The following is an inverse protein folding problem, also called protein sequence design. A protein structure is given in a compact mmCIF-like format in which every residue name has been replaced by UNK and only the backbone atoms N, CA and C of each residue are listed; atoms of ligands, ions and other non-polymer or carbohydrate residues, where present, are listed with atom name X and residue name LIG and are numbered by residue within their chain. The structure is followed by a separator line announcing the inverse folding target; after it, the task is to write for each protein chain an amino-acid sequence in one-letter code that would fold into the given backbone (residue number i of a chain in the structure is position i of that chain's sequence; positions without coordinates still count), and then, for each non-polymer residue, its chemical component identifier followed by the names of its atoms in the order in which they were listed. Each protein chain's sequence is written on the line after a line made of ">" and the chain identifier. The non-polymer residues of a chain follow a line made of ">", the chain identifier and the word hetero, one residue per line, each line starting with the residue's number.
data_IF_536006591536
#
_entry.id   IF_536006591536
#
_cell.length_a   1.000
_cell.length_b   1.000
_cell.length_c   1.000
_cell.angle_alpha   90.00
_cell.angle_beta   90.00
_cell.angle_gamma   90.00
#
_symmetry.space_group_name_H-M   'P 1'
#
loop_
_entity.id
_entity.type
_entity.pdbx_description
1 polymer ?
#
# COMPACT_ATOMS: atom_id res chain seq x y z
N UNK A 1 -54.52 -48.15 17.21
CA UNK A 1 -55.01 -47.95 16.01
C UNK A 1 -55.67 -46.47 15.83
N UNK A 2 -56.09 -46.08 16.76
CA UNK A 2 -57.16 -44.89 17.12
C UNK A 2 -56.30 -43.95 17.18
N UNK A 3 -55.22 -43.76 17.80
CA UNK A 3 -54.73 -41.68 18.05
C UNK A 3 -53.79 -41.67 16.41
N UNK A 4 -53.79 -43.05 15.50
CA UNK A 4 -52.93 -42.16 14.24
C UNK A 4 -53.91 -41.77 13.33
N UNK A 5 -55.38 -41.88 13.72
CA UNK A 5 -56.80 -41.11 12.59
C UNK A 5 -56.81 -39.71 13.35
N UNK A 6 -56.36 -40.01 14.71
CA UNK A 6 -57.06 -38.17 15.36
C UNK A 6 -55.61 -37.27 15.18
N UNK A 7 -54.69 -37.54 15.11
CA UNK A 7 -53.83 -36.77 14.59
C UNK A 7 -53.89 -36.15 12.35
N UNK A 8 -53.95 -37.18 11.99
CA UNK A 8 -54.48 -37.17 10.41
C UNK A 8 -55.46 -36.08 10.48
N UNK A 9 -56.68 -36.17 11.06
CA UNK A 9 -57.97 -34.89 10.88
C UNK A 9 -57.45 -33.96 11.39
N UNK A 10 -56.95 -33.63 12.24
CA UNK A 10 -56.57 -32.12 12.85
C UNK A 10 -55.34 -31.67 11.84
N UNK A 11 -54.64 -32.22 10.79
CA UNK A 11 -53.77 -31.97 9.69
C UNK A 11 -54.76 -31.40 8.44
N UNK A 12 -55.64 -32.00 8.23
CA UNK A 12 -56.57 -31.76 7.25
C UNK A 12 -57.05 -30.03 7.50
N UNK A 13 -57.42 -29.70 8.56
CA UNK A 13 -58.15 -28.65 9.20
C UNK A 13 -57.17 -27.54 8.60
N UNK A 14 -55.72 -27.65 8.16
CA UNK A 14 -55.08 -26.46 7.31
C UNK A 14 -54.35 -26.64 6.73
N UNK A 15 -55.29 -27.61 5.27
CA UNK A 15 -55.01 -27.88 4.11
C UNK A 15 -53.34 -28.37 3.91
N UNK A 16 -52.86 -28.59 4.74
CA UNK A 16 -51.24 -28.99 4.71
C UNK A 16 -51.83 -30.78 4.27
N UNK A 17 -50.96 -31.27 3.22
CA UNK A 17 -51.09 -32.40 3.32
C UNK A 17 -49.62 -33.02 4.00
N UNK A 18 -49.67 -34.60 4.08
CA UNK A 18 -48.35 -34.96 4.75
C UNK A 18 -47.02 -34.97 3.63
N UNK A 19 -47.69 -34.74 2.57
CA UNK A 19 -46.28 -34.27 1.36
C UNK A 19 -45.87 -33.25 1.34
N UNK A 20 -46.89 -31.75 1.39
CA UNK A 20 -46.75 -30.77 1.71
C UNK A 20 -45.75 -30.31 2.66
N UNK A 21 -45.94 -31.19 4.07
CA UNK A 21 -45.14 -30.79 5.07
C UNK A 21 -43.27 -31.25 5.00
N UNK A 22 -43.33 -32.63 4.01
CA UNK A 22 -42.38 -33.01 4.07
C UNK A 22 -41.15 -32.57 2.61
N UNK A 23 -42.32 -31.78 1.40
CA UNK A 23 -41.48 -31.07 0.59
C UNK A 23 -41.09 -29.63 1.59
N UNK A 24 -41.80 -28.95 2.48
CA UNK A 24 -41.17 -27.69 3.27
C UNK A 24 -40.11 -28.39 4.15
N UNK A 25 -40.30 -29.16 4.60
CA UNK A 25 -39.05 -29.89 5.30
C UNK A 25 -37.40 -30.04 4.49
N UNK A 26 -37.65 -30.73 3.21
CA UNK A 26 -36.53 -30.87 2.18
C UNK A 26 -36.01 -29.64 1.53
N UNK A 27 -37.47 -28.45 1.64
CA UNK A 27 -36.75 -27.14 1.24
C UNK A 27 -36.15 -26.66 1.80
N UNK A 28 -35.84 -26.53 3.55
CA UNK A 28 -35.74 -25.72 4.11
C UNK A 28 -34.03 -26.52 4.70
N UNK A 29 -34.36 -28.24 4.62
CA UNK A 29 -32.92 -28.69 4.98
C UNK A 29 -31.77 -28.16 3.81
N UNK A 30 -32.29 -28.42 2.41
CA UNK A 30 -31.78 -27.77 1.12
C UNK A 30 -31.02 -26.45 1.58
N UNK A 31 -32.27 -25.70 1.66
CA UNK A 31 -31.77 -24.60 2.26
C UNK A 31 -30.97 -23.84 3.34
N UNK A 32 -30.65 -24.85 4.46
CA UNK A 32 -29.51 -24.82 5.38
C UNK A 32 -28.09 -25.34 4.58
N UNK A 33 -28.47 -26.27 3.91
CA UNK A 33 -27.24 -26.83 3.47
C UNK A 33 -26.37 -25.67 2.60
N UNK A 34 -27.41 -24.98 1.65
CA UNK A 34 -27.27 -23.87 1.17
C UNK A 34 -26.20 -23.01 2.07
N UNK A 35 -26.90 -22.31 3.12
CA UNK A 35 -26.32 -21.37 3.67
C UNK A 35 -25.08 -22.22 4.17
N UNK A 36 -24.76 -23.21 4.60
CA UNK A 36 -23.48 -23.61 4.96
C UNK A 36 -22.44 -24.70 4.26
N UNK A 37 -22.85 -24.61 2.64
CA UNK A 37 -22.11 -24.42 1.37
C UNK A 37 -21.44 -23.20 0.89
N UNK A 38 -22.44 -21.73 1.69
CA UNK A 38 -21.96 -20.72 0.90
C UNK A 38 -20.77 -19.61 1.58
N UNK A 39 -20.12 -20.77 2.87
CA UNK A 39 -19.11 -19.58 3.46
C UNK A 39 -18.12 -20.54 3.88
N UNK A 40 -17.81 -21.59 2.78
CA UNK A 40 -16.49 -21.64 2.84
C UNK A 40 -15.38 -20.77 2.56
N UNK A 41 -14.90 -19.61 3.00
CA UNK A 41 -13.80 -18.53 2.82
C UNK A 41 -12.67 -19.30 3.00
N UNK A 42 -12.27 -19.26 1.33
CA UNK A 42 -10.87 -19.51 1.08
C UNK A 42 -9.76 -18.86 2.22
N UNK A 43 -8.87 -19.46 2.97
CA UNK A 43 -8.34 -18.74 4.11
C UNK A 43 -6.91 -19.60 3.68
N UNK A 44 -5.69 -18.16 3.10
CA UNK A 44 -4.39 -17.92 2.80
C UNK A 44 -3.43 -19.06 3.89
N UNK A 45 -3.29 -19.45 4.85
CA UNK A 45 -2.22 -19.88 5.61
C UNK A 45 -0.82 -19.29 6.14
N UNK A 46 -0.35 -19.17 6.94
CA UNK A 46 0.91 -18.47 7.22
C UNK A 46 1.60 -19.21 6.60
N UNK A 47 2.64 -18.66 5.78
CA UNK A 47 4.36 -19.50 5.60
C UNK A 47 5.30 -19.18 6.57
N UNK A 48 5.43 -18.56 7.49
CA UNK A 48 6.71 -18.19 7.84
C UNK A 48 6.08 -17.83 9.36
N UNK A 49 5.30 -17.95 10.24
CA UNK A 49 5.12 -17.58 11.61
C UNK A 49 5.88 -18.93 12.44
N UNK A 50 6.13 -18.79 13.52
CA UNK A 50 7.04 -19.55 14.27
C UNK A 50 8.61 -19.22 13.86
N UNK A 51 8.86 -18.77 12.33
CA UNK A 51 10.56 -18.36 12.12
C UNK A 51 10.36 -16.74 11.41
N UNK A 52 9.88 -15.96 11.02
CA UNK A 52 10.13 -14.88 11.07
C UNK A 52 9.50 -13.84 11.66
N UNK A 53 8.29 -14.66 12.76
CA UNK A 53 7.70 -13.93 13.61
C UNK A 53 7.29 -14.34 14.51
N UNK A 54 6.71 -15.11 16.28
CA UNK A 54 6.40 -15.80 16.61
C UNK A 54 4.91 -16.41 16.25
N UNK A 55 4.65 -17.39 16.47
CA UNK A 55 3.51 -18.07 16.26
C UNK A 55 2.14 -18.12 17.38
N UNK A 56 3.15 -18.06 18.47
CA UNK A 56 2.22 -17.46 19.65
C UNK A 56 1.30 -16.09 19.10
N UNK A 57 0.19 -15.85 19.40
CA UNK A 57 -0.41 -14.42 19.69
C UNK A 57 -0.30 -13.66 20.81
N UNK A 58 0.18 -13.97 21.05
CA UNK A 58 0.47 -13.50 23.11
C UNK A 58 1.45 -12.48 22.90
N UNK A 59 2.83 -13.49 22.10
CA UNK A 59 4.29 -13.26 22.38
C UNK A 59 4.22 -11.95 21.07
N UNK A 60 3.62 -12.59 19.81
CA UNK A 60 3.77 -11.77 18.73
C UNK A 60 3.30 -10.34 18.95
N UNK A 61 2.01 -10.20 19.53
CA UNK A 61 1.41 -8.91 19.63
C UNK A 61 2.36 -7.99 20.97
N UNK A 62 3.33 -8.78 22.45
CA UNK A 62 4.42 -7.85 22.48
C UNK A 62 5.42 -7.90 22.06
N UNK A 63 5.78 -8.73 20.94
CA UNK A 63 6.62 -8.12 20.69
C UNK A 63 6.17 -6.93 19.36
N UNK A 64 5.66 -6.80 18.53
CA UNK A 64 5.09 -5.20 18.14
C UNK A 64 4.78 -4.22 18.88
N UNK A 65 3.97 -4.66 19.90
CA UNK A 65 3.70 -3.18 21.03
C UNK A 65 4.91 -2.61 21.28
N UNK A 66 6.10 -3.77 22.06
CA UNK A 66 7.47 -3.12 22.21
C UNK A 66 8.22 -2.23 20.96
N UNK A 67 8.12 -2.71 19.67
CA UNK A 67 8.52 -2.21 18.51
C UNK A 67 8.08 -1.06 18.36
N UNK A 68 6.30 -0.61 18.54
CA UNK A 68 5.75 0.37 18.02
C UNK A 68 6.20 1.53 19.55
N UNK A 69 6.02 0.95 20.55
CA UNK A 69 6.61 1.81 21.88
C UNK A 69 8.17 2.17 21.48
N UNK A 70 8.96 2.05 21.48
CA UNK A 70 10.22 2.25 20.84
C UNK A 70 10.20 3.42 20.02
N UNK A 71 9.63 3.19 18.88
CA UNK A 71 9.67 3.92 17.53
C UNK A 71 9.15 4.90 17.67
N UNK A 72 10.21 6.44 17.13
CA UNK A 72 9.83 7.45 17.40
C UNK A 72 9.78 8.63 16.37
N UNK A 73 9.22 7.77 14.91
CA UNK A 73 9.20 9.10 13.80
C UNK A 73 8.79 10.25 14.13
N UNK A 74 9.09 10.60 13.29
CA UNK A 74 9.17 12.48 13.46
C UNK A 74 8.30 12.42 11.27
N UNK A 75 6.93 12.68 11.63
CA UNK A 75 6.40 13.29 10.03
C UNK A 75 5.16 14.29 10.67
N UNK A 76 5.19 15.57 10.26
CA UNK A 76 4.21 16.49 10.58
C UNK A 76 3.04 16.49 10.14
N UNK A 77 2.88 15.44 8.97
CA UNK A 77 1.77 15.63 8.19
C UNK A 77 0.72 14.55 8.12
N UNK A 78 -0.37 14.84 8.86
CA UNK A 78 -1.51 13.84 8.48
C UNK A 78 -1.94 13.04 7.50
N UNK A 79 -2.05 13.23 6.33
CA UNK A 79 -2.37 13.19 5.27
C UNK A 79 -1.40 12.24 4.72
N UNK A 80 -1.54 10.34 5.45
CA UNK A 80 -0.64 9.50 4.97
C UNK A 80 -1.04 8.70 3.95
N UNK A 81 -0.88 8.54 2.92
CA UNK A 81 -1.46 7.75 1.60
C UNK A 81 -0.50 6.56 1.53
N UNK A 82 0.90 6.39 1.98
CA UNK A 82 1.51 5.20 1.64
C UNK A 82 2.35 5.05 2.77
N UNK A 83 2.81 3.50 2.83
CA UNK A 83 4.49 3.10 3.37
C UNK A 83 4.83 2.60 2.73
N UNK A 84 6.43 2.67 2.84
CA UNK A 84 7.37 1.53 2.42
C UNK A 84 8.22 0.98 3.89
N UNK A 85 7.92 -0.64 3.83
CA UNK A 85 8.13 -1.28 4.88
C UNK A 85 8.90 -2.59 4.42
N UNK A 86 9.91 -2.73 5.36
CA UNK A 86 10.88 -3.81 5.27
C UNK A 86 10.02 -5.43 5.40
N UNK A 87 10.08 -7.02 5.20
CA UNK A 87 9.60 -7.88 5.16
C UNK A 87 10.62 -9.01 5.98
N UNK A 88 11.97 -8.70 6.04
CA UNK A 88 12.71 -9.63 6.85
C UNK A 88 11.96 -10.46 8.15
N UNK A 89 12.54 -11.20 8.93
CA UNK A 89 12.46 -11.57 10.27
C UNK A 89 12.03 -10.63 11.30
N UNK A 90 11.33 -10.51 12.01
CA UNK A 90 11.28 -9.61 13.12
C UNK A 90 12.25 -8.95 13.96
N UNK A 91 12.92 -10.16 14.47
CA UNK A 91 14.26 -9.72 14.79
C UNK A 91 15.07 -8.77 14.19
N UNK A 92 15.16 -8.93 13.20
CA UNK A 92 15.87 -7.63 11.93
C UNK A 92 15.51 -6.15 11.72
N UNK A 93 14.04 -6.67 11.05
CA UNK A 93 13.40 -6.04 10.51
C UNK A 93 12.03 -5.12 10.82
N UNK A 94 12.12 -5.66 11.97
CA UNK A 94 10.83 -5.22 13.00
C UNK A 94 10.53 -4.11 13.46
N UNK A 95 11.76 -3.67 14.19
CA UNK A 95 12.21 -2.29 14.62
C UNK A 95 12.05 -0.76 13.57
N UNK A 96 12.57 -1.28 12.61
CA UNK A 96 12.49 -0.43 11.40
C UNK A 96 10.79 -0.24 11.06
N UNK A 97 10.32 -1.27 10.74
CA UNK A 97 8.89 -1.45 9.95
C UNK A 97 8.12 -1.07 10.94
N UNK A 98 7.89 -0.92 12.64
CA UNK A 98 7.62 -0.17 13.28
C UNK A 98 7.58 1.48 13.06
N UNK A 99 8.68 1.98 13.02
CA UNK A 99 8.17 3.57 12.55
C UNK A 99 7.37 3.87 11.44
N UNK A 100 7.29 3.20 10.52
CA UNK A 100 6.19 3.76 9.39
C UNK A 100 4.81 2.98 9.87
N UNK A 101 4.46 1.69 10.85
CA UNK A 101 3.12 1.21 11.27
C UNK A 101 2.75 2.13 12.25
N UNK A 102 3.45 2.59 13.51
CA UNK A 102 3.45 3.97 14.21
C UNK A 102 2.92 4.79 13.89
N UNK A 103 2.84 5.59 12.79
CA UNK A 103 2.07 6.86 12.19
C UNK A 103 0.50 6.66 11.67
N UNK A 104 0.70 5.64 11.56
CA UNK A 104 -0.63 5.21 11.37
C UNK A 104 -1.68 4.26 12.16
N UNK A 105 -1.32 4.15 13.43
CA UNK A 105 -2.17 3.78 14.50
C UNK A 105 -3.15 4.37 14.82
N UNK A 106 -4.47 3.78 14.83
CA UNK A 106 -6.22 4.05 15.01
C UNK A 106 -6.84 4.81 14.06
N UNK A 107 -5.86 5.20 12.67
CA UNK A 107 -6.53 5.99 11.80
C UNK A 107 -7.65 5.05 10.96
N UNK A 108 -8.12 5.91 10.15
CA UNK A 108 -9.69 5.04 9.59
C UNK A 108 -9.78 4.22 8.41
N UNK A 109 -8.57 3.80 8.16
CA UNK A 109 -8.31 3.30 7.02
C UNK A 109 -9.20 1.90 6.42
N UNK A 110 -9.63 1.95 6.18
CA UNK A 110 -10.55 0.17 5.50
C UNK A 110 -10.62 -0.05 4.48
N UNK A 111 -9.30 0.19 3.69
CA UNK A 111 -8.60 -0.85 2.09
C UNK A 111 -7.41 -0.70 2.38
N UNK A 112 -6.43 -1.59 2.29
CA UNK A 112 -4.71 -1.61 2.37
C UNK A 112 -4.25 -2.20 1.35
N UNK A 113 -3.92 -1.63 0.68
CA UNK A 113 -3.46 -2.31 -0.81
C UNK A 113 -1.81 -2.73 -0.17
N UNK A 114 -1.48 -4.01 -0.27
CA UNK A 114 -0.15 -4.46 -0.13
C UNK A 114 0.45 -4.76 -1.30
N UNK A 115 1.09 -3.93 -1.29
CA UNK A 115 1.92 -4.67 -3.22
C UNK A 115 3.95 -5.45 -2.36
N UNK A 116 3.52 -6.50 -2.72
CA UNK A 116 5.09 -7.13 -2.57
C UNK A 116 5.62 -7.65 -4.10
N UNK A 117 7.19 -7.98 -3.78
CA UNK A 117 7.69 -9.03 -4.46
C UNK A 117 7.20 -10.56 -4.76
N UNK A 118 7.91 -10.95 -5.83
CA UNK A 118 7.81 -12.82 -5.76
C UNK A 118 8.89 -13.43 -5.62
N UNK A 119 9.28 -14.37 -4.52
CA UNK A 119 10.87 -14.52 -4.20
C UNK A 119 10.40 -15.66 -4.90
N UNK A 120 9.59 -16.71 -4.75
CA UNK A 120 9.27 -18.09 -5.54
C UNK A 120 8.98 -18.43 -6.82
N UNK A 121 8.55 -17.59 -7.32
CA UNK A 121 7.16 -18.12 -8.73
C UNK A 121 8.07 -16.40 -9.69
N UNK A 122 8.47 -17.13 -10.62
CA UNK A 122 8.67 -16.47 -11.74
C UNK A 122 7.82 -16.45 -12.63
N UNK A 123 7.25 -14.68 -13.10
CA UNK A 123 6.15 -14.78 -13.98
C UNK A 123 5.97 -12.90 -14.07
N UNK A 124 5.69 -12.62 -15.14
CA UNK A 124 4.99 -11.39 -16.00
C UNK A 124 3.77 -10.58 -15.39
N UNK A 125 4.06 -9.33 -15.06
CA UNK A 125 2.53 -8.67 -14.88
C UNK A 125 2.82 -8.70 -13.14
N UNK A 126 1.11 -8.76 -12.90
CA UNK A 126 0.88 -8.17 -11.42
C UNK A 126 0.11 -9.54 -11.24
N UNK A 127 0.33 -10.03 -9.85
CA UNK A 127 -0.64 -10.87 -9.17
C UNK A 127 -1.80 -10.77 -8.22
N UNK A 128 -2.99 -10.85 -7.85
CA UNK A 128 -3.52 -10.44 -6.98
C UNK A 128 -4.70 -11.39 -6.60
N UNK A 129 -4.71 -11.80 -5.21
CA UNK A 129 -5.44 -12.57 -4.94
C UNK A 129 -6.77 -12.41 -4.30
N UNK A 130 -8.00 -12.62 -5.39
CA UNK A 130 -8.70 -12.46 -5.21
C UNK A 130 -10.25 -12.44 -4.28
N UNK A 131 -10.21 -13.15 -3.34
CA UNK A 131 -11.27 -13.54 -1.91
C UNK A 131 -11.02 -14.34 -0.97
N UNK A 132 -11.41 -14.05 -0.09
CA UNK A 132 -11.41 -15.34 1.31
C UNK A 132 -10.36 -14.41 2.10
N UNK A 133 -9.74 -14.87 2.86
CA UNK A 133 -8.92 -14.28 4.03
C UNK A 133 -7.74 -14.90 3.96
N UNK A 134 -5.78 -14.11 4.72
CA UNK A 134 -5.10 -14.17 4.70
C UNK A 134 -5.24 -14.10 6.66
N UNK A 135 -4.49 -15.49 6.91
CA UNK A 135 -4.25 -15.92 8.29
C UNK A 135 -2.90 -15.73 9.02
N UNK A 136 -3.04 -15.26 10.06
CA UNK A 136 -1.80 -14.92 10.85
C UNK A 136 -2.10 -15.39 12.69
N UNK A 137 -1.10 -15.32 13.14
CA UNK A 137 -1.54 -15.91 14.92
C UNK A 137 -2.52 -14.86 15.27
N UNK A 138 -2.64 -13.37 15.27
CA UNK A 138 -3.35 -12.51 15.36
C UNK A 138 -5.42 -12.61 14.77
N UNK A 139 -5.14 -13.65 14.16
CA UNK A 139 -6.31 -13.77 13.39
C UNK A 139 -6.56 -13.76 11.70
N UNK A 140 -7.39 -13.56 10.84
CA UNK A 140 -7.54 -13.81 9.97
C UNK A 140 -8.12 -12.27 9.38
N UNK A 141 -7.56 -12.16 8.01
CA UNK A 141 -7.58 -10.47 7.85
C UNK A 141 -8.63 -10.44 6.38
N UNK A 142 -9.56 -10.32 6.02
CA UNK A 142 -10.44 -10.25 5.14
C UNK A 142 -10.03 -9.63 3.79
N UNK A 143 -10.15 -10.09 2.20
CA UNK A 143 -9.75 -9.15 1.51
C UNK A 143 -11.07 -8.55 0.84
N UNK A 144 -10.63 -7.41 0.18
CA UNK A 144 -11.61 -6.53 -0.37
C UNK A 144 -11.80 -7.15 -1.45
N UNK A 145 -12.72 -8.05 -1.55
CA UNK A 145 -13.07 -8.53 -2.77
C UNK A 145 -13.86 -7.78 -3.90
N UNK A 146 -14.84 -6.78 -3.85
CA UNK A 146 -15.23 -5.60 -4.37
C UNK A 146 -13.74 -4.88 -5.33
N UNK A 147 -12.84 -4.42 -4.54
CA UNK A 147 -11.48 -3.91 -4.72
C UNK A 147 -11.22 -4.82 -5.84
N UNK A 148 -10.53 -6.04 -5.56
CA UNK A 148 -9.59 -7.42 -6.33
C UNK A 148 -10.66 -7.40 -7.19
N UNK A 149 -11.70 -7.24 -7.54
CA UNK A 149 -12.95 -7.91 -8.45
C UNK A 149 -12.50 -7.12 -9.90
N UNK A 150 -12.66 -5.50 -9.19
CA UNK A 150 -12.54 -4.22 -10.40
C UNK A 150 -10.87 -4.30 -10.60
N UNK A 151 -9.64 -5.00 -10.32
CA UNK A 151 -8.63 -4.90 -10.27
C UNK A 151 -8.32 -6.12 -11.73
N UNK A 152 -8.78 -7.31 -11.62
CA UNK A 152 -8.46 -8.22 -12.27
C UNK A 152 -9.08 -8.35 -13.53
N UNK A 153 -10.33 -7.62 -13.61
CA UNK A 153 -10.90 -7.58 -14.92
C UNK A 153 -11.12 -6.56 -16.06
N UNK A 154 -9.36 -6.41 -16.13
CA UNK A 154 -9.13 -4.99 -16.76
C UNK A 154 -8.04 -5.14 -17.81
N UNK A 155 -6.95 -5.86 -17.38
CA UNK A 155 -5.93 -6.04 -18.11
C UNK A 155 -5.14 -7.71 -17.99
N UNK A 156 -4.54 -7.78 -18.81
CA UNK A 156 -4.20 -9.74 -19.71
C UNK A 156 -2.57 -9.70 -18.13
N UNK A 157 -2.24 -8.70 -18.28
CA UNK A 157 -0.91 -8.95 -17.46
C UNK A 157 -1.33 -9.17 -15.83
N UNK A 158 -2.41 -8.46 -15.45
CA UNK A 158 -3.05 -8.46 -13.64
C UNK A 158 -4.37 -9.70 -14.15
N UNK A 159 -3.63 -11.02 -13.38
CA UNK A 159 -4.54 -11.94 -12.74
C UNK A 159 -4.28 -12.89 -11.76
N UNK A 160 -4.90 -13.61 -11.43
CA UNK A 160 -4.72 -14.44 -10.27
C UNK A 160 -3.64 -15.56 -10.46
N UNK A 161 -2.68 -15.58 -9.77
CA UNK A 161 -1.73 -17.05 -9.72
C UNK A 161 -1.25 -17.46 -8.50
N UNK A 162 -2.16 -18.68 -8.13
CA UNK A 162 -1.65 -18.91 -7.05
C UNK A 162 -0.46 -19.58 -6.46
N UNK A 163 0.44 -19.89 -7.20
CA UNK A 163 1.85 -19.97 -7.03
C UNK A 163 2.89 -18.89 -6.47
N UNK A 164 2.54 -17.75 -7.29
CA UNK A 164 2.90 -16.24 -6.73
C UNK A 164 3.05 -16.01 -5.11
N UNK A 165 1.91 -16.92 -4.57
CA UNK A 165 1.11 -16.93 -3.35
C UNK A 165 1.82 -18.00 -2.49
N UNK A 166 1.62 -19.07 -3.04
CA UNK A 166 2.15 -20.48 -1.95
C UNK A 166 3.02 -20.08 -1.04
N UNK A 167 4.02 -20.19 -1.38
CA UNK A 167 5.19 -19.96 -0.65
C UNK A 167 5.95 -18.04 0.05
N UNK A 168 4.92 -17.74 -0.91
CA UNK A 168 5.60 -16.20 -0.73
C UNK A 168 5.04 -15.07 0.88
N UNK A 169 5.99 -14.61 1.23
CA UNK A 169 6.07 -14.07 2.92
C UNK A 169 5.86 -12.80 3.04
N UNK A 170 6.46 -11.84 1.73
CA UNK A 170 6.37 -10.75 1.73
C UNK A 170 4.86 -9.93 2.13
N UNK A 171 3.96 -10.00 1.88
CA UNK A 171 2.49 -10.04 2.26
C UNK A 171 3.01 -9.89 3.36
N UNK A 172 2.60 -11.54 4.04
CA UNK A 172 2.71 -11.93 5.30
C UNK A 172 2.92 -11.22 6.65
N UNK A 173 4.37 -10.49 6.12
CA UNK A 173 5.37 -10.00 7.06
C UNK A 173 4.71 -8.48 7.54
N UNK A 174 3.68 -8.42 6.69
CA UNK A 174 3.22 -6.53 7.17
C UNK A 174 1.90 -6.89 8.25
N UNK A 175 1.21 -8.30 7.75
CA UNK A 175 -0.07 -8.52 8.29
C UNK A 175 -0.47 -8.03 9.67
N UNK A 176 0.64 -8.49 10.98
CA UNK A 176 0.51 -8.54 12.34
C UNK A 176 0.82 -7.33 12.48
N UNK A 177 1.59 -6.08 11.86
CA UNK A 177 1.98 -4.60 12.43
C UNK A 177 0.48 -4.27 11.59
N UNK A 178 -0.24 -4.34 10.58
CA UNK A 178 -1.43 -4.14 10.19
C UNK A 178 -2.79 -3.92 11.34
N UNK A 179 -2.50 -5.08 11.83
CA UNK A 179 -3.54 -5.73 12.75
C UNK A 179 -3.35 -5.43 14.17
N UNK A 180 -2.11 -4.95 14.51
CA UNK A 180 -1.73 -4.47 15.63
C UNK A 180 -2.24 -2.70 15.78
N UNK A 181 -2.07 -2.14 14.62
CA UNK A 181 -2.11 -0.67 14.16
C UNK A 181 -3.54 -0.27 13.46
N UNK A 182 -4.19 -1.24 12.74
CA UNK A 182 -5.80 -0.53 12.55
C UNK A 182 -6.60 -1.62 13.03
N UNK A 183 -7.82 -1.32 12.77
CA UNK A 183 -9.23 -1.99 13.21
C UNK A 183 -10.26 -1.76 11.97
N UNK A 184 -11.03 -2.52 11.37
CA UNK A 184 -12.16 -2.97 10.85
C UNK A 184 -11.98 -2.55 9.48
N UNK A 185 -10.79 -2.69 9.03
CA UNK A 185 -10.46 -2.77 7.53
C UNK A 185 -10.25 -4.42 6.55
N UNK A 186 -9.89 -4.08 5.35
CA UNK A 186 -9.59 -5.18 4.71
C UNK A 186 -8.35 -5.02 3.52
N UNK A 187 -7.83 -6.20 3.34
CA UNK A 187 -6.55 -6.35 2.13
C UNK A 187 -6.84 -6.20 0.95
N UNK A 188 -5.94 -5.62 0.13
CA UNK A 188 -5.88 -6.23 -1.50
C UNK A 188 -4.51 -6.88 -1.45
N UNK A 189 -3.81 -7.49 -1.42
CA UNK A 189 -3.08 -8.56 -1.46
C UNK A 189 -2.41 -8.50 -3.01
N UNK A 190 -1.05 -8.08 -3.49
CA UNK A 190 -0.84 -8.04 -4.87
C UNK A 190 0.71 -8.20 -4.58
N UNK A 191 1.20 -9.36 -5.81
CA UNK A 191 2.29 -10.00 -5.55
C UNK A 191 2.72 -9.41 -6.89
N UNK A 192 3.88 -8.60 -7.39
CA UNK A 192 4.69 -8.14 -8.68
C UNK A 192 5.68 -9.12 -9.17
N UNK A 193 5.48 -9.98 -10.43
CA UNK A 193 6.67 -10.50 -11.08
C UNK A 193 7.32 -9.35 -12.08
N UNK A 194 8.03 -10.03 -12.90
CA UNK A 194 8.86 -9.22 -14.11
C UNK A 194 7.62 -8.26 -14.64
N UNK A 195 7.91 -6.97 -14.41
CA UNK A 195 7.22 -5.98 -15.37
C UNK A 195 8.09 -4.67 -16.05
N UNK A 196 7.47 -4.21 -17.15
CA UNK A 196 7.95 -2.87 -17.64
C UNK A 196 7.55 -1.93 -17.03
N UNK A 197 8.45 -0.51 -17.39
CA UNK A 197 8.10 0.80 -16.54
C UNK A 197 6.30 1.16 -16.82
N UNK A 198 6.43 1.02 -18.14
CA UNK A 198 5.28 0.68 -19.09
C UNK A 198 3.82 0.28 -17.99
N UNK A 199 4.09 -0.81 -17.88
CA UNK A 199 3.36 -1.66 -16.74
C UNK A 199 2.93 -1.26 -15.20
N UNK A 200 4.40 -0.52 -15.30
CA UNK A 200 3.84 0.11 -13.22
C UNK A 200 3.00 0.81 -13.47
N UNK A 201 3.31 2.05 -14.60
CA UNK A 201 2.21 3.37 -15.18
C UNK A 201 0.92 2.94 -15.47
N UNK A 202 0.88 1.72 -16.04
CA UNK A 202 -0.58 1.49 -16.52
C UNK A 202 -1.39 0.45 -14.98
N UNK A 203 -0.79 0.34 -14.41
CA UNK A 203 -1.12 -0.39 -12.91
C UNK A 203 -1.32 0.49 -12.26
N UNK A 204 -0.58 1.76 -11.72
CA UNK A 204 -0.41 3.03 -10.99
C UNK A 204 -1.93 3.76 -11.40
N UNK A 205 -1.95 3.70 -12.41
CA UNK A 205 -3.69 4.35 -13.30
C UNK A 205 -4.59 3.25 -13.03
N UNK A 206 -4.97 2.67 -13.14
CA UNK A 206 -5.68 1.08 -12.85
C UNK A 206 -6.14 1.42 -11.22
N UNK A 207 -5.08 1.68 -10.44
CA UNK A 207 -5.25 1.89 -8.66
C UNK A 207 -6.09 2.58 -8.71
N UNK A 208 -5.16 4.20 -9.35
CA UNK A 208 -5.75 5.63 -9.07
C UNK A 208 -7.10 5.52 -9.28
N UNK A 209 -7.98 4.62 -10.53
CA UNK A 209 -9.46 4.65 -11.08
C UNK A 209 -9.95 4.05 -9.93
N UNK A 210 -9.58 2.76 -9.76
CA UNK A 210 -10.63 1.87 -8.64
C UNK A 210 -10.32 2.63 -7.13
N UNK A 211 -9.24 3.42 -6.61
CA UNK A 211 -9.27 4.10 -5.60
C UNK A 211 -10.29 5.17 -5.51
N UNK A 212 -9.92 6.02 -7.02
CA UNK A 212 -11.71 6.91 -6.80
C UNK A 212 -11.08 8.39 -6.23
N UNK A 213 -12.27 9.02 -5.18
CA UNK A 213 -12.06 9.72 -4.80
C UNK A 213 -11.66 9.38 -2.98
N UNK A 214 -11.52 7.87 -2.68
CA UNK A 214 -11.64 7.50 -1.72
C UNK A 214 -10.87 8.04 -0.69
N UNK A 215 -10.87 7.95 0.45
CA UNK A 215 -10.18 9.01 1.55
C UNK A 215 -9.49 7.39 2.36
N UNK A 216 -10.13 6.63 2.58
CA UNK A 216 -9.65 5.49 3.45
C UNK A 216 -8.93 4.37 3.15
N UNK A 217 -7.89 4.92 2.21
CA UNK A 217 -6.77 3.63 1.25
C UNK A 217 -5.60 4.21 1.50
N UNK A 218 -5.39 3.14 1.97
CA UNK A 218 -3.40 2.74 2.75
C UNK A 218 -3.10 1.83 1.90
N UNK A 219 -1.75 2.76 0.82
CA UNK A 219 -0.80 1.50 -0.18
C UNK A 219 0.25 1.34 1.15
N UNK A 220 0.61 -0.03 1.16
CA UNK A 220 2.30 -0.69 1.37
C UNK A 220 2.79 -1.21 0.80
N UNK A 221 3.69 -0.55 0.27
CA UNK A 221 5.17 -1.11 -0.16
C UNK A 221 5.97 -1.88 -0.01
N UNK A 222 6.47 -3.69 -0.04
CA UNK A 222 6.93 -4.69 1.23
C UNK A 222 8.24 -4.70 0.59
N UNK A 223 9.21 -4.03 0.89
CA UNK A 223 10.61 -3.93 0.74
C UNK A 223 11.42 -4.36 1.35
N UNK A 224 12.35 -5.46 1.19
CA UNK A 224 13.94 -4.96 1.75
C UNK A 224 15.01 -4.00 0.81
N UNK A 225 16.64 -3.66 1.38
CA UNK A 225 16.89 -3.02 -0.01
C UNK A 225 18.02 -3.93 -0.34
N UNK A 226 19.54 -3.81 -0.01
CA UNK A 226 20.83 -4.86 -0.65
C UNK A 226 20.46 -5.88 0.35
N UNK A 227 20.74 -6.82 -0.64
CA UNK A 227 21.23 -8.06 -0.18
C UNK A 227 22.78 -9.03 -1.27
N UNK A 228 23.57 -9.00 -0.49
CA UNK A 228 24.81 -9.04 -0.22
C UNK A 228 25.72 -9.80 0.67
N UNK A 229 26.95 -9.41 0.84
CA UNK A 229 27.92 -10.36 1.38
C UNK A 229 29.16 -9.02 1.83
N UNK A 230 28.53 -7.77 1.52
CA UNK A 230 29.78 -6.80 2.23
C UNK A 230 28.53 -5.75 2.94
N UNK A 231 28.73 -5.50 4.22
CA UNK A 231 27.65 -4.12 5.01
C UNK A 231 28.33 -2.62 4.58
N UNK A 232 29.54 -2.73 3.61
CA UNK A 232 29.89 -1.16 3.52
C UNK A 232 29.35 -1.11 2.19
N UNK A 233 29.34 -2.03 1.14
CA UNK A 233 28.45 -1.95 -0.11
C UNK A 233 26.98 -1.62 0.34
N UNK A 234 26.43 -2.34 1.15
CA UNK A 234 24.93 -2.04 1.42
C UNK A 234 24.94 -0.88 1.99
N UNK A 235 25.17 0.04 2.56
CA UNK A 235 25.65 1.17 3.28
C UNK A 235 25.74 2.10 1.96
N UNK A 236 26.36 2.30 0.77
CA UNK A 236 27.15 2.94 -0.32
C UNK A 236 25.42 2.67 -1.56
N UNK A 237 25.61 1.28 -1.38
CA UNK A 237 23.90 1.34 -2.44
C UNK A 237 22.70 1.56 -1.75
N UNK A 238 22.84 1.41 -0.68
CA UNK A 238 21.48 1.65 -0.31
C UNK A 238 21.08 2.94 0.34
N UNK A 239 21.97 3.52 0.31
CA UNK A 239 22.65 5.62 0.26
C UNK A 239 21.95 6.08 -1.10
N UNK A 240 22.26 5.62 -2.05
CA UNK A 240 22.01 6.08 -3.73
C UNK A 240 20.37 5.34 -3.58
N UNK A 241 20.28 4.40 -3.24
CA UNK A 241 18.44 3.97 -3.36
C UNK A 241 17.62 5.14 -2.64
N UNK A 242 18.07 5.45 -1.20
CA UNK A 242 17.43 6.49 -0.57
C UNK A 242 17.51 7.70 -0.96
N UNK A 243 18.32 7.94 -1.85
CA UNK A 243 18.44 9.61 -2.86
C UNK A 243 16.79 9.67 -3.95
N UNK A 244 17.16 8.43 -4.24
CA UNK A 244 15.81 8.08 -5.19
C UNK A 244 14.50 7.76 -4.57
N UNK A 245 14.34 7.57 -3.74
CA UNK A 245 13.25 7.37 -2.67
C UNK A 245 12.73 8.99 -2.61
N UNK A 246 14.09 9.53 -2.04
CA UNK A 246 13.64 11.09 -1.38
C UNK A 246 13.00 11.57 -2.34
N UNK A 247 13.74 11.88 -3.33
CA UNK A 247 13.58 12.89 -4.74
C UNK A 247 12.24 11.99 -5.25
N UNK A 248 11.37 11.02 -4.95
CA UNK A 248 10.31 9.67 -5.74
C UNK A 248 10.80 10.46 -7.19
N UNK A 249 11.82 9.93 -7.37
CA UNK A 249 12.15 9.31 -8.83
C UNK A 249 11.74 8.05 -8.91
N UNK A 250 10.45 7.60 -9.55
CA UNK A 250 9.90 6.18 -9.72
C UNK A 250 10.48 5.47 -11.12
N UNK A 251 11.00 6.63 -12.05
CA UNK A 251 11.65 6.41 -13.03
C UNK A 251 13.49 5.98 -13.35
N UNK A 252 13.88 7.14 -12.35
CA UNK A 252 15.43 6.90 -12.64
C UNK A 252 15.30 5.20 -11.39
N UNK A 253 14.35 5.23 -9.94
CA UNK A 253 14.54 4.03 -9.82
C UNK A 253 14.75 2.55 -10.34
N UNK A 254 13.60 2.56 -11.28
CA UNK A 254 13.08 1.72 -12.15
C UNK A 254 14.06 1.22 -13.20
N UNK A 255 15.05 2.10 -13.51
CA UNK A 255 15.86 1.81 -14.12
C UNK A 255 17.39 1.54 -13.87
N UNK A 256 17.86 2.20 -12.63
CA UNK A 256 18.98 1.67 -12.02
C UNK A 256 18.37 0.27 -11.09
N UNK A 257 16.99 -0.59 -10.44
CA UNK A 257 17.31 -1.84 -10.44
C UNK A 257 17.05 -2.66 -11.81
N UNK A 258 16.68 -2.30 -12.61
CA UNK A 258 17.06 -3.06 -13.95
C UNK A 258 18.91 -3.00 -14.17
N UNK A 259 19.17 -2.43 -14.00
CA UNK A 259 20.80 -1.93 -14.44
C UNK A 259 21.49 -2.50 -13.07
N UNK A 260 20.83 -3.34 -12.08
CA UNK A 260 21.57 -3.69 -10.80
C UNK A 260 22.29 -2.58 -10.09
N UNK A 261 22.50 -1.37 -10.06
CA UNK A 261 23.08 -0.10 -9.56
C UNK A 261 22.17 -0.01 -8.36
N UNK A 262 21.30 -0.04 -8.32
CA UNK A 262 20.19 -0.59 -7.02
C UNK A 262 19.41 -1.41 -6.40
N UNK A 263 19.25 -1.75 -5.17
CA UNK A 263 18.67 -2.74 -4.78
C UNK A 263 17.20 -2.49 -4.00
N UNK A 264 16.58 -3.12 -4.18
CA UNK A 264 15.06 -3.08 -3.44
C UNK A 264 14.54 -4.46 -4.06
N UNK A 265 13.57 -5.76 -3.31
CA UNK A 265 13.77 -7.02 -3.28
C UNK A 265 12.19 -6.48 -3.73
N UNK A 266 11.10 -5.70 -3.39
CA UNK A 266 10.18 -5.27 -3.87
C UNK A 266 9.78 -4.04 -5.01
N UNK A 267 11.07 -4.03 -5.39
CA UNK A 267 11.32 -2.35 -6.09
C UNK A 267 10.20 -1.99 -7.04
N UNK A 268 9.95 -3.14 -7.50
CA UNK A 268 8.89 -2.76 -8.60
C UNK A 268 7.32 -2.09 -8.27
N UNK A 269 7.16 -3.09 -6.75
CA UNK A 269 6.11 -2.71 -6.16
C UNK A 269 5.93 -0.93 -5.35
N UNK A 270 7.43 -0.93 -5.27
CA UNK A 270 7.91 0.69 -4.86
C UNK A 270 7.37 1.91 -6.18
N UNK A 271 8.29 1.77 -7.03
CA UNK A 271 8.15 2.76 -8.42
C UNK A 271 6.51 2.41 -8.57
N UNK A 272 5.12 1.76 -8.54
CA UNK A 272 4.71 1.79 -9.05
C UNK A 272 3.47 2.50 -7.41
N UNK A 273 4.17 2.22 -6.15
CA UNK A 273 3.11 2.94 -5.36
C UNK A 273 4.22 4.53 -5.29
N UNK A 274 4.91 4.98 -6.18
CA UNK A 274 5.89 6.56 -6.35
C UNK A 274 4.92 7.13 -6.89
N UNK A 275 4.55 6.38 -8.45
CA UNK A 275 3.80 6.68 -9.55
C UNK A 275 2.47 7.49 -9.06
N UNK A 276 1.77 6.20 -8.37
CA UNK A 276 0.38 6.67 -7.85
C UNK A 276 0.40 7.39 -7.09
N UNK A 277 1.23 7.50 -5.89
CA UNK A 277 0.95 8.68 -5.26
C UNK A 277 1.39 9.96 -5.72
N UNK A 278 2.34 10.44 -6.48
CA UNK A 278 2.36 11.49 -7.78
C UNK A 278 0.95 11.95 -8.12
N UNK A 279 0.38 10.63 -8.66
CA UNK A 279 -0.76 11.23 -9.51
C UNK A 279 -1.89 11.34 -8.56
N UNK A 280 -1.92 11.00 -7.07
CA UNK A 280 -3.02 11.57 -6.39
C UNK A 280 -2.55 12.55 -5.28
N UNK A 281 -1.57 13.32 -5.72
CA UNK A 281 -1.21 14.65 -5.03
C UNK A 281 -0.22 14.13 -3.82
N UNK A 282 0.39 12.87 -3.60
CA UNK A 282 0.54 12.95 -2.36
C UNK A 282 2.35 12.38 -3.14
N UNK A 283 3.36 13.72 -2.75
CA UNK A 283 3.87 13.86 -3.36
C UNK A 283 5.47 14.57 -2.37
N UNK A 284 5.43 13.94 -1.19
CA UNK A 284 6.23 13.96 -0.14
C UNK A 284 6.84 12.54 0.50
N UNK A 285 7.86 12.39 0.64
CA UNK A 285 8.14 10.89 1.05
C UNK A 285 9.36 11.78 2.13
N UNK A 286 9.13 10.48 3.25
CA UNK A 286 9.83 10.70 4.20
C UNK A 286 11.05 9.26 4.55
N UNK A 287 11.91 9.52 5.12
CA UNK A 287 12.92 8.34 5.51
C UNK A 287 12.77 8.41 6.93
N UNK A 288 11.77 7.56 7.35
CA UNK A 288 11.35 7.56 8.89
C UNK A 288 12.54 6.74 9.44
N UNK A 289 13.20 4.80 9.45
CA UNK A 289 14.71 4.93 9.59
C UNK A 289 15.11 4.05 8.55
N UNK A 290 16.04 3.95 9.05
CA UNK A 290 16.86 2.88 8.18
C UNK A 290 17.91 2.11 8.97
N UNK A 291 18.60 1.12 8.81
CA UNK A 291 19.35 0.22 9.31
C UNK A 291 19.54 -1.06 8.15
N UNK A 292 20.70 -1.94 8.46
CA UNK A 292 21.07 -3.30 7.88
C UNK A 292 21.17 -4.34 9.19
N UNK A 293 21.12 -5.53 8.60
CA UNK A 293 21.51 -6.90 9.17
C UNK A 293 22.74 -6.74 10.33
N UNK A 294 23.66 -6.20 9.84
CA UNK A 294 25.00 -5.97 10.13
C UNK A 294 24.87 -5.07 11.38
N UNK A 295 24.38 -4.13 11.53
CA UNK A 295 24.31 -3.19 12.66
C UNK A 295 23.44 -3.88 13.67
N UNK A 296 22.09 -4.47 13.28
CA UNK A 296 21.53 -4.64 13.76
C UNK A 296 22.13 -6.39 15.23
N UNK A 297 22.68 -7.33 14.29
CA UNK A 297 23.54 -8.33 14.53
C UNK A 297 24.75 -7.73 15.71
N UNK A 298 25.20 -6.60 15.56
CA UNK A 298 26.46 -6.12 15.63
C UNK A 298 27.60 -7.15 14.91
N UNK A 299 26.99 -7.11 13.74
CA UNK A 299 28.43 -8.13 13.06
C UNK A 299 28.70 -7.85 11.96
N UNK A 300 29.67 -6.48 12.01
CA UNK A 300 30.21 -5.95 10.68
C UNK A 300 31.66 -6.41 10.11
N UNK A 301 31.13 -7.44 9.93
CA UNK A 301 32.27 -8.48 9.39
C UNK A 301 32.33 -9.10 7.68
N UNK A 302 33.22 -8.59 7.42
CA UNK A 302 33.39 -8.59 5.65
C UNK A 302 33.11 -10.24 5.49
N UNK A 303 31.80 -10.08 4.40
CA UNK A 303 31.55 -11.58 3.72
C UNK A 303 30.42 -11.95 4.82
N UNK A 304 29.97 -11.56 5.58
CA UNK A 304 28.65 -11.66 6.13
C UNK A 304 27.90 -11.17 5.00
N UNK A 305 26.38 -12.24 5.08
CA UNK A 305 25.52 -11.60 4.53
C UNK A 305 24.47 -10.30 4.70
N UNK A 306 24.38 -9.98 4.49
CA UNK A 306 23.94 -8.18 4.66
C UNK A 306 22.70 -7.79 3.83
N UNK A 307 21.84 -8.11 4.80
CA UNK A 307 20.31 -6.82 3.95
C UNK A 307 20.02 -5.48 5.08
N UNK A 308 19.98 -5.02 3.37
CA UNK A 308 18.94 -3.44 3.94
C UNK A 308 17.72 -3.19 4.32
N UNK A 309 17.47 -2.68 5.67
CA UNK A 309 16.08 -1.95 5.67
C UNK A 309 15.88 -1.09 5.99
N UNK A 310 14.65 0.18 5.31
CA UNK A 310 14.12 1.44 5.18
C UNK A 310 12.11 1.42 5.94
N UNK A 311 12.04 2.13 6.53
CA UNK A 311 10.64 2.19 6.58
C UNK A 311 10.47 3.98 6.27
N UNK A 312 9.88 4.54 4.84
CA UNK A 312 9.27 5.27 5.01
C UNK A 312 8.08 5.63 4.73
N UNK A 313 6.98 6.86 4.49
CA UNK A 313 6.14 7.53 4.48
C UNK A 313 5.98 8.44 3.33
N UNK A 314 4.81 8.04 2.57
CA UNK A 314 4.36 8.92 1.84
C UNK A 314 2.66 9.56 2.08
N UNK A 315 3.17 10.83 1.88
CA UNK A 315 1.78 11.72 1.93
C UNK A 315 2.13 12.84 1.54
N UNK A 316 0.36 13.77 1.38
CA UNK A 316 0.43 15.23 0.55
C UNK A 316 1.21 16.12 1.72
N UNK A 317 1.73 16.97 0.99
CA UNK A 317 2.57 18.48 1.57
C UNK A 317 1.84 18.87 2.42
N UNK A 318 2.01 19.53 3.60
CA UNK A 318 0.99 19.78 4.51
C UNK A 318 0.69 21.71 4.00
N UNK A 319 -1.07 21.90 4.15
CA UNK A 319 -1.47 22.28 3.85
C UNK A 319 -0.95 24.15 3.87
N UNK A 320 -0.47 24.04 4.58
CA UNK A 320 0.04 25.16 5.73
C UNK A 320 0.95 26.12 4.66
N UNK A 321 2.25 25.57 3.63
CA UNK A 321 2.78 26.08 2.89
C UNK A 321 2.32 26.76 1.87
N UNK A 322 0.91 26.37 1.29
CA UNK A 322 0.33 26.27 0.60
C UNK A 322 -0.96 28.23 1.16
N UNK A 323 -0.87 27.90 2.15
CA UNK A 323 -1.57 28.68 2.66
C UNK A 323 -0.67 29.78 3.35
N UNK A 324 0.97 29.73 3.50
CA UNK A 324 1.39 30.46 3.66
C UNK A 324 1.98 31.29 2.10
N UNK A 325 2.31 30.42 1.16
CA UNK A 325 2.64 30.88 -0.13
C UNK A 325 1.59 31.84 -0.82
N UNK A 326 0.41 31.55 -0.38
CA UNK A 326 -0.96 32.32 -0.71
C UNK A 326 -0.72 33.23 -0.09
N UNK A 327 -0.90 33.62 1.18
CA UNK A 327 -0.78 34.90 1.72
C UNK A 327 0.57 35.82 1.64
N UNK A 328 1.77 35.22 1.40
CA UNK A 328 2.95 35.80 0.76
C UNK A 328 2.93 36.31 -0.62
N UNK A 329 2.26 35.70 -1.58
CA UNK A 329 1.86 35.66 -2.89
C UNK A 329 1.05 37.14 -3.08
N UNK A 330 -0.20 37.30 -1.88
CA UNK A 330 -0.80 37.91 -1.18
C UNK A 330 -0.79 39.11 -1.18
N UNK A 331 0.20 39.21 -0.39
CA UNK A 331 1.28 40.16 0.30
C UNK A 331 1.99 41.15 0.30
N UNK A 332 2.71 40.44 -1.24
CA UNK A 332 3.44 40.75 -1.94
C UNK A 332 2.28 41.29 -3.35
N UNK A 333 1.58 41.26 -3.71
CA UNK A 333 0.28 41.52 -4.34
C UNK A 333 -0.16 42.85 -4.24
N UNK A 334 -0.58 43.00 -2.37
CA UNK A 334 -1.05 44.15 -2.09
C UNK A 334 0.48 44.69 -1.71
N UNK A 335 1.68 44.68 -1.86
CA UNK A 335 2.53 45.97 -1.83
C UNK A 335 2.91 46.51 -2.58
N UNK A 336 2.01 46.17 -4.28
CA UNK A 336 2.12 47.48 -5.14
C UNK A 336 0.76 48.26 -5.49
N UNK A 337 0.87 49.62 -5.33
CA UNK A 337 -0.19 50.45 -5.12
C UNK A 337 -1.31 50.40 -6.62
N UNK A 338 -2.32 51.16 -6.72
CA UNK A 338 -3.05 51.05 -8.18
C UNK A 338 -2.61 51.44 -9.41
N UNK A 339 -1.63 52.43 -9.15
CA UNK A 339 -0.43 53.39 -10.46
C UNK A 339 0.79 51.86 -10.71
N UNK A 340 1.16 51.35 -9.93
CA UNK A 340 2.46 50.61 -10.39
C UNK A 340 1.59 49.25 -11.00
N UNK A 341 0.21 48.61 -10.21
CA UNK A 341 -0.04 47.94 -11.32
C UNK A 341 -0.89 48.23 -12.59
N UNK A 342 -0.98 48.97 -12.96
CA UNK A 342 -1.60 49.30 -14.19
C UNK A 342 -0.24 49.91 -14.95
N UNK A 343 0.74 50.39 -14.08
CA UNK A 343 2.18 50.71 -15.38
C UNK A 343 2.84 48.98 -15.68
N UNK A 344 2.35 47.98 -14.79
CA UNK A 344 2.70 47.02 -14.88
C UNK A 344 2.23 46.15 -16.10
N UNK A 345 0.92 46.36 -16.18
CA UNK A 345 0.44 45.98 -16.86
C UNK A 345 0.22 46.26 -18.35
N UNK A 346 0.33 47.77 -18.44
CA UNK A 346 1.12 48.32 -19.65
C UNK A 346 2.25 47.65 -20.48
N UNK A 347 3.29 47.74 -19.42
CA UNK A 347 4.56 47.11 -19.82
C UNK A 347 4.51 45.49 -20.39
N UNK A 348 3.61 44.68 -19.84
CA UNK A 348 3.22 43.53 -20.40
C UNK A 348 2.42 43.58 -21.72
N UNK A 349 1.64 44.30 -21.63
CA UNK A 349 0.69 44.10 -23.02
C UNK A 349 1.87 44.97 -24.41
N UNK A 350 2.58 46.18 -23.80
CA UNK A 350 3.38 46.38 -24.95
C UNK A 350 4.69 45.46 -25.41
N UNK A 351 4.70 44.39 -24.22
CA UNK A 351 6.36 43.31 -24.60
C UNK A 351 5.29 42.25 -25.21
N UNK A 352 4.19 41.79 -25.35
CA UNK A 352 3.42 41.14 -25.95
C UNK A 352 3.33 41.85 -27.58
N UNK A 353 2.72 42.78 -27.75
CA UNK A 353 2.51 43.44 -28.53
C UNK A 353 3.93 43.36 -29.77
N UNK A 354 4.74 44.04 -29.19
CA UNK A 354 6.37 44.59 -29.36
C UNK A 354 6.31 42.69 -30.27
N UNK A 355 6.74 41.92 -29.24
CA UNK A 355 7.33 40.71 -29.59
C UNK A 355 6.40 39.51 -30.63
N UNK A 356 4.76 40.12 -31.02
CA UNK A 356 4.36 39.54 -31.72
C UNK A 356 4.47 40.20 -33.19
N UNK A 357 4.86 41.74 -32.99
CA UNK A 357 4.81 42.37 -34.21
C UNK A 357 6.17 42.26 -34.64
N UNK A 358 7.25 41.52 -33.71
CA UNK A 358 9.17 42.14 -34.14
C UNK A 358 9.57 40.86 -34.08
N UNK A 359 8.62 39.88 -33.24
CA UNK A 359 9.83 38.83 -32.65
C UNK A 359 10.61 39.46 -31.91
N UNK A 360 10.65 40.29 -31.19
CA UNK A 360 11.87 40.40 -30.55
C UNK A 360 11.26 41.39 -28.52
N UNK A 361 12.37 40.82 -27.90
CA UNK A 361 11.68 41.36 -26.88
C UNK A 361 12.05 42.73 -26.32
N UNK A 362 11.22 43.13 -25.68
CA UNK A 362 10.97 44.47 -25.15
C UNK A 362 11.99 44.37 -24.23
N UNK A 363 13.41 45.48 -24.10
CA UNK A 363 13.79 45.81 -23.13
C UNK A 363 13.58 46.56 -21.88
N UNK A 364 13.21 46.22 -20.74
CA UNK A 364 12.32 47.33 -19.85
C UNK A 364 13.83 47.70 -19.19
N UNK A 365 13.97 49.18 -18.44
CA UNK A 365 14.58 49.68 -18.09
C UNK A 365 14.17 49.86 -16.38
N UNK A 366 15.40 50.22 -15.34
CA UNK A 366 14.87 50.73 -14.27
C UNK A 366 13.76 51.76 -14.07
N UNK A 367 14.04 52.39 -14.79
CA UNK A 367 12.98 53.88 -14.99
C UNK A 367 11.49 53.48 -15.51
N UNK A 368 11.18 52.29 -16.38
CA UNK A 368 10.06 52.05 -16.44
C UNK A 368 9.17 51.31 -15.33
#
# INVERSE_FOLDING_TARGET
>A
MENVNFARKRLQVFGINLLGLRAICLAFCLWLIAINAAASTEVKLPNVAGVFYPDNPQELSQMIDRFLEKAKPAFENQDIFALICPHAGYGFSGQVAASGYKLIKSRPYKTVIVIAPSHHYGFNGFSIYPKGSFRTPLGDLEIDEEFTQRLLNKEEEISFRPAAFEKEHSIEVQLPFLQRTLQGFKIVPIVTGDVTLSNCRKFASLLKDTIGQRQDVLVVASSDMYHGYDYQEAEEVDKITLSYLKNMDAQGLYYGLREEKLQLCGGFGVVVTLILSKELRHNKLEVLEYTNSAKVSDKKIKGTWTVGYVSCVIGAQARKEKAQGLRQEKREEAMLNKEQRKRLLEIARNSIETYLKTHKKLEVTEKD
#
